data_IF_127856267885
#
_entry.id   IF_127856267885
#
_cell.length_a   1.000
_cell.length_b   1.000
_cell.length_c   1.000
_cell.angle_alpha   90.00
_cell.angle_beta   90.00
_cell.angle_gamma   90.00
#
_symmetry.space_group_name_H-M   'P 1'
#
loop_
_entity.id
_entity.type
_entity.pdbx_description
1 polymer ?
#
# COMPACT_ATOMS: atom_id res chain seq x y z
N UNK A 1 -8.08 -14.04 35.93
CA UNK A 1 -7.92 -12.64 35.65
C UNK A 1 -9.34 -12.78 34.62
N UNK A 2 -10.76 -12.10 34.52
CA UNK A 2 -11.66 -11.93 33.54
C UNK A 2 -10.91 -10.70 31.98
N UNK A 3 -10.89 -11.09 31.19
CA UNK A 3 -10.24 -9.98 30.11
C UNK A 3 -11.41 -9.44 30.51
N UNK A 4 -11.18 -7.95 30.62
CA UNK A 4 -12.48 -7.19 30.32
C UNK A 4 -12.88 -7.34 28.51
N UNK A 5 -14.03 -7.58 28.50
CA UNK A 5 -14.75 -7.50 26.77
C UNK A 5 -15.50 -6.73 27.03
N UNK A 6 -14.83 -6.06 26.20
CA UNK A 6 -15.99 -4.49 25.89
C UNK A 6 -16.39 -4.70 24.61
N UNK A 7 -17.86 -5.38 24.81
CA UNK A 7 -18.86 -5.34 24.06
C UNK A 7 -19.75 -3.67 23.21
N UNK A 8 -19.33 -2.61 22.14
CA UNK A 8 -20.00 -1.56 21.87
C UNK A 8 -20.85 -2.16 20.43
N UNK A 9 -21.92 -1.74 20.93
CA UNK A 9 -23.27 -1.74 19.53
C UNK A 9 -23.07 -0.42 19.14
N UNK A 10 -22.68 -0.07 18.04
CA UNK A 10 -22.91 1.16 17.64
C UNK A 10 -23.32 1.27 15.56
N UNK A 11 -24.00 2.69 15.46
CA UNK A 11 -24.21 2.54 13.75
C UNK A 11 -23.25 3.10 13.29
N UNK A 12 -22.89 2.51 12.18
CA UNK A 12 -22.06 2.67 11.47
C UNK A 12 -21.40 4.12 11.35
N UNK A 13 -22.83 5.29 11.36
CA UNK A 13 -22.40 6.20 11.39
C UNK A 13 -21.34 6.79 12.50
N UNK A 14 -21.86 6.19 13.75
CA UNK A 14 -21.09 6.76 14.88
C UNK A 14 -20.01 5.99 15.44
N UNK A 15 -19.89 5.42 14.35
CA UNK A 15 -18.55 4.17 14.61
C UNK A 15 -17.08 4.74 14.43
N UNK A 16 -16.93 5.55 13.34
CA UNK A 16 -15.97 6.74 12.82
C UNK A 16 -15.79 7.70 14.06
N UNK A 17 -16.42 7.88 14.71
CA UNK A 17 -16.40 8.83 15.87
C UNK A 17 -15.99 8.11 17.41
N UNK A 18 -16.43 6.90 17.21
CA UNK A 18 -16.22 5.66 18.15
C UNK A 18 -14.63 5.27 18.52
N UNK A 19 -13.73 5.80 17.48
CA UNK A 19 -12.71 5.22 17.22
C UNK A 19 -11.99 6.95 17.60
N UNK A 20 -12.66 7.83 17.42
CA UNK A 20 -11.84 9.28 17.99
C UNK A 20 -12.17 9.29 19.69
N UNK A 21 -12.93 8.88 20.42
CA UNK A 21 -13.27 8.42 21.71
C UNK A 21 -12.60 7.21 22.47
N UNK A 22 -12.07 5.90 21.68
CA UNK A 22 -11.38 4.99 21.98
C UNK A 22 -9.78 5.43 22.10
N UNK A 23 -9.41 6.43 21.32
CA UNK A 23 -8.20 6.96 21.29
C UNK A 23 -7.34 7.07 22.93
N UNK A 24 -7.78 6.95 23.73
CA UNK A 24 -7.23 7.96 24.89
C UNK A 24 -7.52 6.11 25.98
N UNK A 25 -8.82 5.39 25.24
CA UNK A 25 -9.44 4.05 26.55
C UNK A 25 -8.41 3.06 25.93
N UNK A 26 -7.98 2.73 24.66
CA UNK A 26 -7.24 1.73 23.59
C UNK A 26 -6.01 1.46 24.08
N UNK A 27 -5.30 1.92 24.82
CA UNK A 27 -4.01 1.75 25.09
C UNK A 27 -3.89 0.44 26.44
N UNK A 28 -5.00 -0.04 27.16
CA UNK A 28 -4.97 -1.33 27.55
C UNK A 28 -5.82 -1.99 27.13
N UNK A 29 -6.49 -2.22 26.07
CA UNK A 29 -7.45 -3.17 25.36
C UNK A 29 -7.16 -4.34 24.43
N UNK A 30 -6.62 -5.24 25.81
CA UNK A 30 -6.41 -6.78 24.40
C UNK A 30 -6.91 -7.21 23.62
N UNK A 31 -8.66 -6.63 23.65
CA UNK A 31 -9.78 -7.72 22.82
C UNK A 31 -10.77 -6.51 22.43
N UNK A 32 -11.41 -5.95 21.37
CA UNK A 32 -12.67 -5.14 20.41
C UNK A 32 -13.60 -5.84 20.12
N UNK A 33 -14.86 -5.89 20.76
CA UNK A 33 -15.94 -6.83 20.13
C UNK A 33 -16.73 -5.69 19.81
N UNK A 34 -17.23 -5.34 18.17
CA UNK A 34 -17.90 -4.08 17.78
C UNK A 34 -18.74 -4.79 16.95
N UNK A 35 -20.53 -5.12 17.29
CA UNK A 35 -21.62 -5.04 16.68
C UNK A 35 -22.42 -3.60 16.01
N UNK A 36 -21.96 -3.94 14.55
CA UNK A 36 -22.59 -2.76 13.99
C UNK A 36 -23.84 -3.10 13.30
N UNK A 37 -24.86 -2.19 13.54
CA UNK A 37 -26.23 -2.17 12.71
C UNK A 37 -26.69 -0.92 12.52
N UNK A 38 -26.85 -0.74 10.58
CA UNK A 38 -27.17 0.61 10.06
C UNK A 38 -28.84 0.78 9.78
N UNK A 39 -29.07 2.15 10.08
CA UNK A 39 -29.92 3.09 9.40
C UNK A 39 -29.59 4.03 9.07
N UNK A 40 -29.72 4.94 7.29
CA UNK A 40 -29.51 6.18 6.84
C UNK A 40 -28.31 7.20 7.03
N UNK A 41 -28.65 8.11 5.84
CA UNK A 41 -27.16 8.55 4.60
C UNK A 41 -26.70 9.96 5.46
N UNK A 42 -25.52 9.66 3.87
CA UNK A 42 -24.20 10.29 4.19
C UNK A 42 -23.62 11.99 5.07
N UNK A 43 -22.81 11.87 5.47
CA UNK A 43 -22.29 13.19 5.25
C UNK A 43 -20.44 13.10 5.57
N UNK A 44 -19.57 14.28 5.24
CA UNK A 44 -18.26 13.97 5.18
C UNK A 44 -17.54 14.20 6.59
N UNK A 45 -16.35 13.87 6.37
CA UNK A 45 -15.35 13.58 7.79
C UNK A 45 -14.39 14.45 7.48
N UNK A 46 -13.41 14.63 8.18
CA UNK A 46 -11.87 15.45 8.54
C UNK A 46 -10.74 14.70 9.29
N UNK A 47 -9.74 14.44 9.57
CA UNK A 47 -9.04 14.06 10.22
C UNK A 47 -8.05 14.64 11.34
N UNK A 48 -7.56 13.80 12.29
CA UNK A 48 -6.88 14.24 13.46
C UNK A 48 -6.16 13.16 14.48
N UNK A 49 -4.86 13.55 14.80
CA UNK A 49 -4.17 13.00 16.01
C UNK A 49 -3.76 11.34 15.95
N UNK A 50 -2.56 11.32 17.24
CA UNK A 50 -1.76 11.62 16.73
C UNK A 50 -0.80 10.38 17.76
N UNK A 51 -1.82 8.87 18.08
CA UNK A 51 -1.07 8.14 19.06
C UNK A 51 -1.38 6.85 19.10
N UNK A 52 -0.70 5.40 19.41
CA UNK A 52 -1.64 4.37 18.10
C UNK A 52 -1.92 3.59 19.59
N UNK A 53 -2.69 2.53 18.87
CA UNK A 53 -3.15 1.39 19.91
C UNK A 53 -2.83 0.11 19.72
N UNK A 54 -2.97 -0.72 21.13
CA UNK A 54 -2.29 -2.11 20.75
C UNK A 54 -3.57 -3.16 20.97
N UNK A 55 -4.13 -3.40 19.89
CA UNK A 55 -5.49 -3.52 19.65
C UNK A 55 -5.18 -5.21 18.94
N UNK A 56 -5.37 -6.23 19.50
CA UNK A 56 -5.11 -7.73 19.09
C UNK A 56 -6.32 -8.60 18.43
N UNK A 57 -7.44 -8.54 18.85
CA UNK A 57 -8.93 -8.95 18.44
C UNK A 57 -9.78 -7.80 17.73
N UNK A 58 -10.00 -7.93 16.84
CA UNK A 58 -11.15 -6.97 16.06
C UNK A 58 -12.66 -7.98 16.07
N UNK A 59 -13.52 -7.85 15.95
CA UNK A 59 -14.66 -8.16 14.82
C UNK A 59 -15.97 -6.99 14.80
N UNK A 60 -16.25 -7.11 13.21
CA UNK A 60 -17.35 -6.38 12.96
C UNK A 60 -18.34 -7.28 12.25
N UNK A 61 -19.42 -6.63 12.88
CA UNK A 61 -21.04 -7.24 12.01
C UNK A 61 -21.37 -6.38 11.16
N UNK A 62 -22.39 -6.89 10.11
CA UNK A 62 -22.81 -5.58 9.49
C UNK A 62 -23.90 -6.04 8.75
N UNK A 63 -24.38 -5.19 7.74
CA UNK A 63 -25.87 -5.85 7.52
C UNK A 63 -25.99 -4.44 6.18
N UNK A 64 -25.69 -4.65 4.74
CA UNK A 64 -26.05 -4.06 3.79
C UNK A 64 -26.64 -4.38 3.12
N UNK A 65 -26.90 -3.45 1.82
CA UNK A 65 -27.74 -3.69 0.64
C UNK A 65 -26.37 -3.57 -0.31
N UNK A 66 -25.42 -3.16 -0.49
CA UNK A 66 -24.11 -2.92 -1.45
C UNK A 66 -23.04 -2.46 -0.35
N UNK A 67 -21.91 -3.63 -0.95
CA UNK A 67 -20.74 -3.41 0.05
C UNK A 67 -19.29 -2.94 -0.87
N UNK A 68 -18.51 -1.88 -0.83
CA UNK A 68 -17.54 -1.84 -1.24
C UNK A 68 -16.23 -1.84 0.21
N UNK A 69 -14.94 -2.57 -0.40
CA UNK A 69 -13.61 -2.75 0.27
C UNK A 69 -13.79 -0.82 0.87
N UNK A 70 -13.87 -0.33 -0.17
CA UNK A 70 -13.21 0.97 0.03
C UNK A 70 -13.97 1.96 1.28
N UNK A 71 -14.95 1.54 1.42
CA UNK A 71 -16.37 2.69 2.54
C UNK A 71 -16.14 2.32 3.76
N UNK A 72 -15.71 0.53 4.11
CA UNK A 72 -15.94 -0.11 4.93
C UNK A 72 -14.56 -0.60 5.72
N UNK A 73 -13.65 -1.16 4.77
CA UNK A 73 -12.36 -1.71 5.22
C UNK A 73 -11.49 -0.73 5.42
N UNK A 74 -11.38 -0.43 4.19
CA UNK A 74 -9.81 0.28 3.79
C UNK A 74 -9.90 1.39 5.29
N UNK A 75 -10.57 2.27 5.36
CA UNK A 75 -10.72 3.57 6.61
C UNK A 75 -10.53 2.68 7.80
N UNK A 76 -10.58 1.44 7.86
CA UNK A 76 -10.43 0.73 9.20
C UNK A 76 -9.36 0.52 9.49
N UNK A 77 -8.71 -0.37 8.29
CA UNK A 77 -7.78 -1.16 8.23
C UNK A 77 -6.48 0.15 8.27
N UNK A 78 -6.52 1.03 7.68
CA UNK A 78 -5.59 2.35 7.78
C UNK A 78 -5.58 3.08 9.52
N UNK A 79 -6.22 2.67 10.45
CA UNK A 79 -7.13 2.79 11.76
C UNK A 79 -6.00 1.86 12.61
N UNK A 80 -5.84 1.24 11.98
CA UNK A 80 -4.94 -0.20 12.62
C UNK A 80 -3.75 -0.27 12.10
N UNK A 81 -3.07 0.54 11.20
CA UNK A 81 -1.72 0.13 10.44
C UNK A 81 -0.61 -0.15 11.22
N UNK A 82 -0.47 0.14 12.74
CA UNK A 82 0.27 0.07 13.71
C UNK A 82 0.33 -1.11 14.36
N UNK A 83 -0.36 -1.77 14.06
CA UNK A 83 -0.67 -3.23 14.87
C UNK A 83 0.26 -4.17 13.83
N UNK A 84 1.08 -4.90 15.37
CA UNK A 84 1.65 -6.23 14.79
C UNK A 84 1.38 -7.53 14.82
N UNK A 85 0.01 -7.61 15.47
CA UNK A 85 -0.99 -8.66 15.18
C UNK A 85 -2.37 -8.47 15.56
N UNK A 86 -3.06 -8.80 14.51
CA UNK A 86 -4.74 -8.79 14.34
C UNK A 86 -5.31 -10.15 14.06
N UNK A 87 -6.49 -10.54 15.15
CA UNK A 87 -7.63 -11.15 14.59
C UNK A 87 -8.47 -10.94 14.41
N UNK A 88 -9.14 -10.72 13.11
CA UNK A 88 -9.98 -10.12 12.54
C UNK A 88 -11.07 -10.91 11.98
N UNK A 89 -12.65 -10.72 12.82
CA UNK A 89 -13.94 -11.51 12.50
C UNK A 89 -14.72 -10.20 11.93
N UNK A 90 -15.25 -10.98 10.46
CA UNK A 90 -16.02 -10.34 9.68
C UNK A 90 -17.59 -11.13 9.56
N UNK A 91 -18.71 -10.31 10.52
CA UNK A 91 -19.70 -10.90 9.63
C UNK A 91 -20.76 -9.68 8.95
N UNK A 92 -21.04 -10.52 7.58
CA UNK A 92 -21.48 -9.45 6.80
C UNK A 92 -22.95 -10.11 5.80
N UNK A 93 -23.63 -9.24 6.19
CA UNK A 93 -24.98 -9.63 5.57
C UNK A 93 -25.17 -8.94 4.43
N UNK A 94 -25.29 -9.77 3.06
CA UNK A 94 -25.68 -8.91 1.56
C UNK A 94 -26.70 -8.75 1.23
N UNK A 95 -27.07 -7.89 0.44
CA UNK A 95 -28.60 -7.99 -0.61
C UNK A 95 -28.34 -8.12 -2.08
N UNK A 96 -27.06 -8.15 -2.28
CA UNK A 96 -26.10 -8.53 -3.75
C UNK A 96 -25.50 -9.78 -4.07
N UNK A 97 -25.66 -10.45 -5.04
CA UNK A 97 -24.31 -11.43 -5.22
C UNK A 97 -23.25 -11.12 -5.16
N UNK A 98 -22.76 -10.02 -4.91
CA UNK A 98 -21.59 -9.54 -4.88
C UNK A 98 -20.94 -9.73 -3.66
N UNK A 99 -19.36 -10.50 -4.14
CA UNK A 99 -18.45 -11.80 -3.18
C UNK A 99 -17.13 -10.99 -2.72
N UNK A 100 -17.15 -11.27 -0.83
CA UNK A 100 -16.18 -10.01 -0.64
C UNK A 100 -15.45 -11.51 -0.85
N UNK A 101 -14.39 -11.45 -1.72
CA UNK A 101 -13.15 -12.31 -1.94
C UNK A 101 -12.52 -12.76 -0.83
N UNK A 102 -11.62 -13.66 -0.04
CA UNK A 102 -10.90 -13.49 1.06
C UNK A 102 -9.95 -13.21 0.58
N UNK A 103 -8.90 -13.67 -1.00
CA UNK A 103 -7.74 -13.24 -1.85
C UNK A 103 -7.82 -11.92 -1.67
N UNK A 104 -8.85 -10.89 -2.17
CA UNK A 104 -9.18 -9.82 -2.03
C UNK A 104 -8.39 -8.86 -1.00
N UNK A 105 -9.41 -9.16 0.08
CA UNK A 105 -8.88 -8.36 1.79
C UNK A 105 -7.57 -9.08 1.93
N UNK A 106 -7.12 -10.40 1.98
CA UNK A 106 -5.87 -10.57 1.97
C UNK A 106 -4.82 -9.33 1.72
N UNK A 107 -5.20 -9.33 0.33
CA UNK A 107 -4.43 -8.07 -0.36
C UNK A 107 -4.63 -6.70 0.49
N UNK A 108 -5.75 -6.33 0.94
CA UNK A 108 -6.10 -4.97 1.21
C UNK A 108 -5.61 -5.08 2.76
N UNK A 109 -5.49 -5.98 3.42
CA UNK A 109 -4.71 -6.16 4.60
C UNK A 109 -2.86 -5.53 4.23
N UNK A 110 -2.66 -6.50 3.38
CA UNK A 110 -1.14 -6.38 3.19
C UNK A 110 -0.57 -4.94 2.87
N UNK A 111 -1.64 -4.54 1.93
CA UNK A 111 -0.99 -3.03 1.49
C UNK A 111 -1.28 -1.96 2.17
N UNK A 112 -2.29 -2.32 3.18
CA UNK A 112 -2.61 -1.12 4.44
C UNK A 112 -2.38 -1.71 5.92
N UNK A 113 -1.58 -2.56 5.91
CA UNK A 113 -1.57 -3.04 7.42
C UNK A 113 -0.10 -3.28 7.31
N UNK A 114 1.06 -3.10 6.86
CA UNK A 114 2.79 -3.66 6.96
C UNK A 114 3.10 -3.33 7.96
N UNK A 115 2.62 -3.42 8.99
CA UNK A 115 3.50 -3.65 10.29
C UNK A 115 3.03 -5.19 10.97
N UNK A 116 2.20 -5.59 9.80
CA UNK A 116 1.18 -6.54 10.57
C UNK A 116 2.20 -8.09 10.43
N UNK A 117 2.89 -8.65 11.69
CA UNK A 117 3.37 -9.62 11.45
C UNK A 117 2.86 -11.19 11.76
N UNK A 118 1.56 -10.96 12.03
CA UNK A 118 0.66 -12.41 12.39
C UNK A 118 -0.60 -11.89 12.21
N UNK A 119 -1.27 -12.34 11.83
CA UNK A 119 -2.59 -12.05 11.37
C UNK A 119 -3.81 -13.16 11.27
N UNK A 120 -4.65 -13.41 11.07
CA UNK A 120 -6.03 -14.00 11.09
C UNK A 120 -7.71 -13.93 10.68
N UNK A 121 -7.80 -13.66 9.50
CA UNK A 121 -9.14 -13.11 9.45
C UNK A 121 -9.88 -14.72 9.33
N UNK A 122 -11.61 -14.36 9.15
CA UNK A 122 -13.14 -14.58 9.37
C UNK A 122 -13.48 -13.98 9.01
N UNK A 123 -14.43 -14.46 7.58
CA UNK A 123 -15.08 -13.68 7.17
C UNK A 123 -16.58 -14.70 6.74
N UNK A 124 -17.77 -14.43 7.72
CA UNK A 124 -18.99 -14.91 7.50
C UNK A 124 -20.04 -14.31 6.77
N UNK A 125 -20.19 -14.33 4.99
CA UNK A 125 -21.05 -13.92 4.56
C UNK A 125 -22.10 -14.41 4.13
N UNK A 126 -23.26 -13.61 4.65
CA UNK A 126 -24.73 -14.10 5.08
C UNK A 126 -25.51 -13.55 3.01
N UNK A 127 -26.39 -14.17 2.34
CA UNK A 127 -27.26 -13.70 1.20
C UNK A 127 -28.52 -13.35 1.76
N UNK A 128 -29.28 -12.24 1.84
CA UNK A 128 -30.57 -12.11 2.20
C UNK A 128 -31.38 -11.44 0.77
N UNK A 129 -32.12 -12.51 0.18
CA UNK A 129 -33.12 -12.23 -0.79
C UNK A 129 -34.38 -12.31 -0.53
N UNK A 130 -35.17 -10.72 -0.91
CA UNK A 130 -36.20 -10.37 -0.59
C UNK A 130 -37.11 -10.91 -1.26
N UNK A 131 -37.95 -12.20 -1.08
CA UNK A 131 -39.27 -12.48 -1.60
C UNK A 131 -40.24 -11.88 -0.81
N UNK A 132 -41.76 -11.00 -1.52
CA UNK A 132 -42.50 -10.29 -1.41
C UNK A 132 -43.05 -11.05 0.29
N UNK A 133 -42.89 -11.80 0.77
CA UNK A 133 -43.46 -11.78 2.47
C UNK A 133 -42.45 -12.22 3.42
N UNK A 134 -41.24 -12.93 3.02
CA UNK A 134 -40.20 -13.11 4.19
C UNK A 134 -38.75 -12.66 3.39
N UNK A 135 -37.63 -12.57 4.29
CA UNK A 135 -36.56 -12.72 3.63
C UNK A 135 -35.98 -14.11 3.94
N UNK A 136 -35.26 -14.44 3.30
CA UNK A 136 -34.98 -15.94 3.23
C UNK A 136 -32.86 -15.77 3.23
N UNK A 137 -32.34 -16.58 4.16
CA UNK A 137 -30.72 -16.13 3.78
C UNK A 137 -30.96 -17.74 3.07
N UNK A 138 -29.83 -17.17 1.57
CA UNK A 138 -30.17 -18.25 0.84
C UNK A 138 -28.68 -19.16 0.30
N UNK A 139 -27.37 -17.90 0.90
CA UNK A 139 -26.05 -18.58 0.95
C UNK A 139 -25.39 -18.26 2.38
N UNK A 140 -24.21 -19.09 2.52
CA UNK A 140 -23.64 -18.58 3.98
C UNK A 140 -21.97 -19.10 3.44
N UNK A 141 -21.63 -18.22 3.25
CA UNK A 141 -19.70 -18.47 2.73
C UNK A 141 -19.12 -18.12 4.21
N UNK A 142 -17.77 -19.08 4.47
CA UNK A 142 -16.90 -18.73 5.83
C UNK A 142 -15.68 -19.25 5.44
N UNK A 143 -14.79 -18.24 5.29
CA UNK A 143 -13.60 -17.77 4.64
C UNK A 143 -12.74 -17.92 5.73
N UNK A 144 -12.01 -18.72 6.21
CA UNK A 144 -10.86 -18.28 7.52
C UNK A 144 -9.70 -18.48 6.64
N UNK A 145 -8.65 -17.65 7.30
CA UNK A 145 -6.93 -17.69 6.67
C UNK A 145 -6.28 -16.94 7.90
N UNK A 146 -5.16 -17.51 8.20
CA UNK A 146 -3.89 -17.22 8.99
C UNK A 146 -2.75 -17.27 8.16
N UNK A 147 -2.38 -15.92 8.77
CA UNK A 147 -0.63 -15.59 8.25
C UNK A 147 0.02 -15.37 9.08
N UNK A 148 1.53 -15.50 8.59
CA UNK A 148 2.74 -15.11 9.67
C UNK A 148 3.08 -13.81 9.10
N UNK A 149 2.82 -12.59 9.06
CA UNK A 149 3.39 -11.84 7.93
C UNK A 149 5.26 -12.33 7.92
N UNK A 150 5.53 -12.20 7.03
CA UNK A 150 7.09 -12.55 7.04
C UNK A 150 7.59 -11.03 6.47
N UNK A 151 8.59 -10.99 7.81
CA UNK A 151 9.56 -10.12 7.91
C UNK A 151 9.89 -9.90 6.55
N UNK A 152 9.56 -9.08 6.11
CA UNK A 152 10.42 -8.46 4.30
C UNK A 152 11.60 -8.10 4.82
N UNK A 153 12.42 -8.99 4.97
CA UNK A 153 14.15 -8.81 5.09
C UNK A 153 14.37 -8.34 3.72
N UNK A 154 14.05 -6.88 3.31
CA UNK A 154 14.75 -6.11 1.99
C UNK A 154 16.39 -6.33 2.05
N UNK A 155 16.58 -6.42 1.51
CA UNK A 155 18.35 -6.19 0.78
C UNK A 155 18.79 -4.56 1.32
N UNK A 156 19.24 -4.58 2.28
CA UNK A 156 20.18 -3.54 2.56
C UNK A 156 21.32 -3.85 2.05
N UNK A 157 21.70 -2.04 1.22
CA UNK A 157 23.18 -2.18 0.91
C UNK A 157 23.69 -0.62 1.10
N UNK A 158 24.82 -0.39 1.01
CA UNK A 158 25.31 0.70 0.56
C UNK A 158 25.23 1.08 -0.78
N UNK A 159 24.45 2.25 -0.72
CA UNK A 159 24.04 2.64 -2.59
C UNK A 159 24.60 3.73 -3.30
N UNK A 160 24.76 3.81 -4.16
CA UNK A 160 25.09 5.34 -4.87
C UNK A 160 24.73 6.38 -4.57
N UNK A 161 23.01 6.34 -4.77
CA UNK A 161 21.68 7.36 -4.13
C UNK A 161 21.63 8.31 -5.11
N UNK A 162 22.36 8.53 -6.30
CA UNK A 162 22.00 9.52 -7.41
C UNK A 162 22.78 8.69 -8.64
N UNK A 163 22.50 7.55 -8.86
CA UNK A 163 23.03 6.89 -10.31
C UNK A 163 21.62 7.48 -11.56
N UNK A 164 21.87 8.16 -11.51
CA UNK A 164 21.46 9.54 -12.96
C UNK A 164 22.17 8.80 -14.24
N UNK A 165 22.04 9.78 -15.45
CA UNK A 165 22.52 9.48 -16.72
C UNK A 165 23.93 10.00 -16.58
N UNK A 166 23.87 11.39 -15.95
CA UNK A 166 24.75 12.35 -15.97
C UNK A 166 26.26 11.62 -14.88
N UNK A 167 25.67 10.82 -14.22
CA UNK A 167 26.97 10.26 -13.30
C UNK A 167 27.58 9.18 -14.38
N UNK A 168 27.40 8.75 -14.92
CA UNK A 168 27.39 7.41 -16.33
C UNK A 168 28.50 7.70 -17.07
N UNK A 169 29.39 6.99 -16.86
CA UNK A 169 30.32 7.17 -18.26
C UNK A 169 30.37 6.13 -18.81
N UNK A 170 30.15 6.46 -20.35
CA UNK A 170 29.92 4.86 -21.42
C UNK A 170 31.52 5.02 -22.26
N UNK A 171 32.51 4.14 -22.18
CA UNK A 171 33.66 4.77 -23.14
C UNK A 171 33.23 3.81 -24.26
N UNK A 172 32.18 2.45 -23.88
CA UNK A 172 32.05 1.84 -24.71
C UNK A 172 31.03 0.40 -24.37
N UNK A 173 30.79 -0.60 -24.98
CA UNK A 173 29.87 -1.71 -24.43
C UNK A 173 30.30 -2.36 -23.52
N UNK A 174 31.57 -2.45 -23.18
CA UNK A 174 32.52 -3.58 -21.95
C UNK A 174 32.73 -2.39 -20.85
N UNK A 175 33.18 -0.91 -20.98
CA UNK A 175 34.04 -0.17 -20.29
C UNK A 175 32.72 1.06 -19.90
N UNK A 176 32.21 0.72 -19.00
CA UNK A 176 31.20 1.44 -18.11
C UNK A 176 31.54 2.15 -16.97
N UNK A 177 31.68 3.31 -16.58
CA UNK A 177 32.12 3.54 -15.22
C UNK A 177 30.94 4.55 -13.89
N UNK A 178 30.91 4.23 -13.08
CA UNK A 178 30.00 5.39 -12.46
C UNK A 178 31.00 6.22 -11.67
N UNK A 179 30.32 7.62 -11.41
CA UNK A 179 31.27 8.54 -10.88
C UNK A 179 30.19 9.38 -9.81
N UNK A 180 30.46 10.34 -8.86
CA UNK A 180 30.04 11.11 -8.16
C UNK A 180 29.48 10.58 -7.30
N UNK A 181 30.13 9.78 -5.95
CA UNK A 181 29.78 9.30 -5.00
C UNK A 181 29.80 9.34 -3.71
N UNK A 182 29.29 11.19 -3.59
CA UNK A 182 29.61 12.14 -3.12
C UNK A 182 27.58 11.69 -2.21
N UNK A 183 26.96 11.51 -2.39
CA UNK A 183 25.67 11.35 -1.77
C UNK A 183 25.55 9.68 -1.23
N UNK A 184 26.34 8.90 -1.12
CA UNK A 184 26.71 7.28 -1.02
C UNK A 184 26.29 7.50 0.46
N UNK A 185 24.77 6.22 0.39
CA UNK A 185 24.16 6.14 2.15
C UNK A 185 23.77 4.54 1.90
N UNK A 186 23.66 3.58 3.31
CA UNK A 186 23.16 2.40 3.55
C UNK A 186 21.86 2.56 3.91
N UNK A 187 21.17 1.86 2.54
CA UNK A 187 19.62 1.71 2.85
C UNK A 187 19.26 0.88 1.90
N UNK A 188 17.79 0.75 1.84
CA UNK A 188 16.92 -0.70 0.86
C UNK A 188 18.01 -0.57 -0.45
N UNK A 189 18.74 -1.57 -1.04
CA UNK A 189 18.84 -1.73 -2.48
C UNK A 189 18.10 -1.32 -3.67
N UNK A 190 16.63 -1.93 -3.42
CA UNK A 190 15.65 -1.53 -4.65
C UNK A 190 15.84 0.48 -4.52
N UNK A 191 15.83 1.01 -4.00
CA UNK A 191 16.36 2.52 -3.91
C UNK A 191 17.02 2.63 -4.97
N UNK A 192 18.20 1.94 -4.75
CA UNK A 192 19.43 2.33 -6.35
C UNK A 192 18.59 1.92 -7.40
N UNK A 193 17.93 1.06 -7.71
CA UNK A 193 16.91 0.47 -8.88
C UNK A 193 16.28 1.91 -9.37
N UNK A 194 15.31 1.90 -8.33
CA UNK A 194 14.42 2.77 -8.38
C UNK A 194 15.12 4.43 -8.96
N UNK A 195 16.11 4.71 -8.30
CA UNK A 195 17.04 5.95 -8.64
C UNK A 195 17.18 5.88 -9.83
N UNK A 196 17.99 4.79 -10.39
CA UNK A 196 17.99 4.46 -11.96
C UNK A 196 16.92 4.85 -12.69
N UNK A 197 16.20 3.55 -12.25
CA UNK A 197 14.64 3.58 -13.22
C UNK A 197 14.31 4.83 -13.47
N UNK A 198 14.06 5.82 -12.44
CA UNK A 198 13.49 7.19 -12.49
C UNK A 198 14.01 8.08 -13.32
N UNK A 199 15.36 7.93 -13.88
CA UNK A 199 15.85 8.74 -14.65
C UNK A 199 16.15 8.20 -16.20
N UNK A 200 16.37 6.99 -16.21
CA UNK A 200 16.27 6.30 -17.24
C UNK A 200 14.96 6.49 -18.05
N UNK A 201 13.60 6.49 -17.39
CA UNK A 201 12.35 6.67 -18.11
C UNK A 201 11.94 7.74 -18.57
N UNK A 202 12.52 9.10 -18.42
CA UNK A 202 12.87 10.32 -18.80
C UNK A 202 12.48 10.33 -20.16
N UNK A 203 11.67 11.01 -21.02
CA UNK A 203 11.54 11.37 -22.22
C UNK A 203 11.55 9.86 -23.15
N UNK A 204 11.04 9.40 -22.52
CA UNK A 204 10.97 7.58 -22.92
C UNK A 204 9.77 7.33 -23.87
N UNK A 205 9.39 7.23 -25.20
CA UNK A 205 8.13 6.34 -25.50
C UNK A 205 7.72 5.76 -25.05
N UNK A 206 8.21 4.31 -24.36
CA UNK A 206 8.20 3.58 -23.81
C UNK A 206 8.84 3.48 -22.06
N UNK A 207 8.32 4.58 -20.40
CA UNK A 207 8.83 4.05 -19.83
C UNK A 207 9.13 2.91 -19.06
N UNK A 208 7.70 2.22 -18.91
CA UNK A 208 7.80 1.01 -18.24
C UNK A 208 8.42 0.19 -18.89
N UNK A 209 8.64 -0.03 -19.92
CA UNK A 209 9.64 -0.94 -20.70
C UNK A 209 11.24 -0.52 -20.67
N UNK A 210 11.38 0.93 -20.79
CA UNK A 210 12.65 1.10 -20.41
C UNK A 210 13.01 1.29 -19.41
N UNK A 211 12.22 0.51 -17.69
CA UNK A 211 12.84 0.28 -16.46
C UNK A 211 12.64 -1.00 -16.27
N UNK A 212 12.00 -2.09 -17.13
CA UNK A 212 12.23 -3.45 -17.12
C UNK A 212 13.33 -3.70 -17.50
N UNK A 213 14.31 -2.91 -17.82
CA UNK A 213 15.90 -3.62 -18.64
C UNK A 213 17.01 -3.44 -17.29
N UNK A 214 16.84 -2.56 -16.67
CA UNK A 214 17.33 -1.91 -15.77
C UNK A 214 17.13 -3.25 -14.29
N UNK A 215 15.78 -3.53 -14.07
CA UNK A 215 15.27 -4.25 -12.87
C UNK A 215 15.67 -5.82 -13.71
N UNK A 216 15.76 -6.22 -14.55
CA UNK A 216 16.03 -7.23 -15.21
C UNK A 216 17.72 -7.67 -15.07
N UNK A 217 18.25 -6.50 -15.18
CA UNK A 217 19.89 -6.62 -14.91
C UNK A 217 20.20 -6.39 -13.93
N UNK A 218 19.68 -5.89 -12.49
CA UNK A 218 20.07 -6.36 -11.44
C UNK A 218 19.58 -6.96 -11.01
N UNK A 219 18.57 -8.12 -11.39
CA UNK A 219 17.86 -9.03 -10.73
C UNK A 219 18.54 -10.50 -10.96
N UNK A 220 19.46 -10.11 -12.32
CA UNK A 220 20.42 -11.20 -12.88
C UNK A 220 21.76 -11.33 -12.30
N UNK A 221 21.48 -10.20 -10.84
CA UNK A 221 22.94 -10.47 -9.83
C UNK A 221 22.64 -10.30 -9.04
N UNK A 222 21.36 -10.09 -8.18
CA UNK A 222 20.57 -10.19 -6.63
C UNK A 222 19.37 -10.19 -6.87
N UNK A 223 18.71 -11.63 -6.85
CA UNK A 223 17.65 -12.45 -6.87
C UNK A 223 16.26 -11.47 -5.98
N UNK A 224 15.85 -10.49 -6.52
CA UNK A 224 14.61 -9.93 -5.75
C UNK A 224 13.35 -11.01 -5.73
N UNK A 225 12.81 -10.46 -4.41
CA UNK A 225 11.39 -10.92 -4.33
C UNK A 225 10.34 -10.26 -4.69
N UNK A 226 9.26 -11.27 -4.70
CA UNK A 226 7.85 -10.05 -6.13
C UNK A 226 7.48 -8.94 -5.11
N UNK A 227 7.28 -9.15 -4.08
CA UNK A 227 7.26 -7.65 -3.13
C UNK A 227 8.59 -6.63 -3.39
N UNK A 228 9.48 -6.74 -3.36
CA UNK A 228 10.29 -6.04 -3.67
C UNK A 228 10.18 -5.43 -4.84
N UNK A 229 10.40 -6.22 -5.92
CA UNK A 229 10.08 -6.04 -7.38
C UNK A 229 8.74 -4.78 -7.91
N UNK A 230 7.36 -4.93 -6.61
CA UNK A 230 6.38 -4.54 -6.84
C UNK A 230 6.92 -2.78 -5.97
N UNK A 231 7.86 -2.78 -5.14
CA UNK A 231 7.77 -1.68 -4.42
C UNK A 231 8.64 -0.97 -5.45
N UNK A 232 9.68 -1.57 -5.98
CA UNK A 232 10.20 -0.48 -6.94
C UNK A 232 9.46 0.75 -7.92
N UNK A 233 8.44 0.34 -8.37
CA UNK A 233 7.69 1.29 -8.95
C UNK A 233 7.19 3.03 -8.10
N UNK A 234 6.81 2.60 -6.57
CA UNK A 234 7.02 3.41 -5.74
C UNK A 234 7.91 4.07 -5.29
N UNK A 235 8.92 3.10 -5.00
CA UNK A 235 10.23 4.22 -4.85
C UNK A 235 10.46 5.05 -6.53
N UNK A 236 10.39 4.57 -7.60
CA UNK A 236 10.56 5.32 -8.77
C UNK A 236 9.58 6.67 -8.75
N UNK A 237 8.39 6.41 -8.48
CA UNK A 237 7.40 7.86 -8.22
C UNK A 237 7.61 8.71 -7.16
N UNK A 238 8.41 8.21 -6.09
CA UNK A 238 9.00 9.15 -4.69
C UNK A 238 9.80 9.46 -4.63
N UNK A 239 10.78 9.02 -5.94
CA UNK A 239 12.28 9.53 -6.02
C UNK A 239 11.46 11.01 -7.36
N UNK A 240 10.92 10.42 -8.20
CA UNK A 240 10.83 11.63 -9.46
C UNK A 240 9.82 12.85 -8.18
N UNK A 241 9.08 12.66 -7.62
CA UNK A 241 8.42 13.33 -6.88
C UNK A 241 9.39 13.97 -5.72
N UNK A 242 10.46 13.68 -5.38
CA UNK A 242 11.47 14.02 -4.25
C UNK A 242 11.89 15.15 -5.44
N UNK A 243 12.36 15.07 -6.37
CA UNK A 243 13.21 15.56 -7.56
C UNK A 243 12.06 16.95 -7.98
N UNK A 244 10.81 16.59 -8.03
CA UNK A 244 10.48 18.12 -8.14
C UNK A 244 9.85 18.84 -7.47
N UNK A 245 9.87 18.32 -6.27
CA UNK A 245 9.88 18.97 -4.60
C UNK A 245 10.69 19.85 -4.39
N UNK A 246 11.80 19.15 -4.72
CA UNK A 246 13.43 19.30 -4.55
C UNK A 246 13.50 20.92 -5.46
N UNK A 247 13.89 20.74 -6.32
CA UNK A 247 13.66 21.72 -7.80
C UNK A 247 12.99 23.11 -7.09
N UNK A 248 11.51 22.93 -7.11
CA UNK A 248 10.81 23.69 -6.58
C UNK A 248 10.54 24.55 -5.68
N UNK A 249 11.54 23.85 -4.33
CA UNK A 249 12.20 24.36 -2.85
C UNK A 249 13.45 25.20 -3.45
N UNK A 250 14.06 24.95 -4.47
CA UNK A 250 15.78 25.23 -4.61
C UNK A 250 15.29 26.62 -5.40
N UNK A 251 14.05 26.74 -6.36
CA UNK A 251 13.62 28.23 -7.16
C UNK A 251 13.54 28.83 -6.20
N UNK A 252 12.90 28.84 -4.86
CA UNK A 252 12.78 29.91 -4.33
C UNK A 252 13.49 30.34 -3.19
N UNK A 253 14.84 29.69 -3.16
CA UNK A 253 16.42 29.84 -2.17
C UNK A 253 16.95 30.46 -3.24
N UNK A 254 17.39 30.15 -4.64
CA UNK A 254 17.94 30.25 -5.33
C UNK A 254 17.81 30.73 -7.19
N UNK A 255 16.99 32.04 -6.78
CA UNK A 255 15.97 31.54 -8.17
C UNK A 255 16.65 32.06 -9.68
N UNK A 256 17.97 32.36 -9.46
CA UNK A 256 18.81 32.42 -10.81
C UNK A 256 19.70 31.41 -11.21
N UNK A 257 19.54 30.42 -10.41
CA UNK A 257 20.49 28.92 -10.46
C UNK A 257 19.45 28.28 -11.67
N UNK A 258 19.21 28.40 -13.22
CA UNK A 258 18.48 27.67 -14.09
C UNK A 258 18.88 26.44 -14.39
N UNK A 259 19.89 26.01 -13.88
CA UNK A 259 20.44 24.48 -14.19
C UNK A 259 19.37 23.70 -12.82
N UNK A 260 18.64 24.28 -12.19
CA UNK A 260 17.67 22.84 -10.93
C UNK A 260 16.88 23.05 -11.71
N UNK A 261 16.07 23.26 -13.04
CA UNK A 261 14.82 23.50 -13.45
C UNK A 261 14.70 22.66 -14.66
N UNK A 262 16.04 21.95 -15.01
CA UNK A 262 16.51 21.39 -16.55
C UNK A 262 15.56 19.64 -16.39
N UNK A 263 15.43 18.88 -15.54
CA UNK A 263 14.49 17.94 -14.95
C UNK A 263 13.26 17.97 -14.63
N UNK A 264 12.67 19.02 -14.51
CA UNK A 264 11.33 19.29 -13.72
C UNK A 264 10.25 19.17 -14.82
N UNK A 265 10.02 19.58 -16.37
CA UNK A 265 9.47 19.41 -17.38
C UNK A 265 9.10 17.78 -17.67
N UNK A 266 10.20 16.66 -18.07
CA UNK A 266 10.08 15.78 -18.20
C UNK A 266 9.97 14.50 -17.01
N UNK A 267 10.12 15.20 -15.63
CA UNK A 267 9.30 14.88 -14.61
C UNK A 267 8.32 14.66 -14.34
N UNK A 268 7.74 15.76 -14.40
CA UNK A 268 5.90 15.82 -14.44
C UNK A 268 5.24 15.22 -15.57
N UNK A 269 6.14 15.21 -16.61
CA UNK A 269 5.20 14.45 -18.03
C UNK A 269 4.96 12.90 -17.30
N UNK A 270 6.30 12.50 -17.04
CA UNK A 270 6.19 11.35 -16.82
C UNK A 270 5.57 10.73 -15.29
N UNK A 271 5.04 11.50 -14.53
CA UNK A 271 4.90 11.41 -13.27
C UNK A 271 2.98 11.49 -13.53
N UNK A 272 2.55 12.46 -14.72
CA UNK A 272 1.05 12.18 -15.42
C UNK A 272 1.19 11.08 -16.18
N UNK A 273 2.19 10.99 -17.12
CA UNK A 273 1.91 9.79 -17.96
C UNK A 273 1.96 8.38 -17.12
N UNK A 274 2.95 7.98 -16.24
CA UNK A 274 2.24 7.02 -14.54
C UNK A 274 1.04 6.84 -14.15
N UNK A 275 0.78 7.99 -13.80
CA UNK A 275 -1.08 8.25 -13.34
C UNK A 275 -1.75 7.99 -13.99
N UNK A 276 -1.86 7.64 -15.42
CA UNK A 276 -2.71 6.95 -15.98
C UNK A 276 -2.81 5.39 -16.29
N UNK A 277 -1.69 4.24 -16.07
CA UNK A 277 -1.16 3.33 -16.22
C UNK A 277 -1.81 2.56 -15.04
N UNK A 278 -2.55 1.79 -15.08
CA UNK A 278 -3.18 0.40 -13.45
C UNK A 278 -2.32 0.30 -13.11
N UNK A 279 -1.83 0.20 -12.21
CA UNK A 279 -0.37 -0.37 -10.82
C UNK A 279 -0.52 -1.93 -11.47
N UNK A 280 -1.47 -2.67 -11.43
CA UNK A 280 -1.30 -3.85 -11.55
C UNK A 280 -0.33 -4.73 -12.93
N UNK A 281 -0.89 -3.60 -13.60
CA UNK A 281 -0.35 -4.17 -15.27
C UNK A 281 1.81 -3.63 -15.03
N UNK A 282 1.61 -2.50 -13.95
CA UNK A 282 3.24 -2.52 -14.16
C UNK A 282 3.53 -3.38 -12.95
N UNK A 283 3.31 -3.94 -12.35
CA UNK A 283 3.62 -4.81 -11.46
C UNK A 283 4.00 -6.19 -11.78
N UNK A 284 2.73 -6.52 -12.64
CA UNK A 284 3.20 -8.05 -13.73
C UNK A 284 4.16 -7.40 -14.62
N UNK A 285 4.53 -6.44 -15.09
CA UNK A 285 5.18 -6.29 -16.53
C UNK A 285 6.46 -6.16 -15.76
N UNK A 286 7.06 -5.55 -14.19
CA UNK A 286 8.11 -5.87 -13.97
C UNK A 286 8.49 -7.20 -13.49
N UNK A 287 7.85 -8.06 -12.70
CA UNK A 287 7.92 -9.05 -12.40
C UNK A 287 8.02 -10.43 -13.43
N UNK A 288 7.61 -9.51 -14.69
CA UNK A 288 7.64 -10.82 -16.34
C UNK A 288 9.50 -10.62 -16.23
N UNK A 289 9.53 -9.29 -16.45
CA UNK A 289 11.35 -9.06 -16.81
C UNK A 289 12.39 -9.82 -15.52
N UNK A 290 11.89 -10.16 -14.37
CA UNK A 290 12.43 -10.72 -12.99
C UNK A 290 12.11 -12.45 -13.87
N UNK A 291 11.31 -12.65 -13.96
CA UNK A 291 10.68 -14.04 -14.06
C UNK A 291 11.59 -14.59 -15.42
N UNK A 292 12.14 -14.19 -16.27
CA UNK A 292 12.79 -14.10 -17.80
C UNK A 292 13.84 -14.76 -17.11
N UNK A 293 14.54 -14.77 -16.18
CA UNK A 293 16.31 -15.21 -15.53
C UNK A 293 16.37 -16.63 -15.16
N UNK A 294 15.39 -17.39 -15.15
CA UNK A 294 15.56 -18.96 -15.33
C UNK A 294 15.70 -19.51 -16.00
#
# INVERSE_FOLDING_TARGET
MSESLTKLKVNVKDFGDCLYLLDSNLKCLSKLIINVEHIGPKGNFTLATKKLPKLKYFSLCSIYKTFSYDDLIIPLLHRMINLEELILFLSVVRFSSDVIDGIQLHDEILVHMTRLNKFTFSINTELLIKNDIKTDITTKENIQHSFIGKEFGQVQSIIHNDANDYNIIIIDEDNIGLIDFGDMCETFLISEVAIACAYIMLDKQDPINSATYLIHGYNQIIQFENIEIDLIYHFICTRLAMSVTISAYQKQVQSDNHYLVISEKPVWSLLEKLNTIHTTFIYQTFRSACASSK
#
